data_IF_645292648047
#
_entry.id   IF_645292648047
#
_cell.length_a   1.000
_cell.length_b   1.000
_cell.length_c   1.000
_cell.angle_alpha   90.00
_cell.angle_beta   90.00
_cell.angle_gamma   90.00
#
_symmetry.space_group_name_H-M   'P 1'
#
loop_
_entity.id
_entity.type
_entity.pdbx_description
1 polymer ?
#
# COMPACT_ATOMS: atom_id res chain seq x y z
N UNK A 1 -11.50 9.05 8.20
CA UNK A 1 -12.28 7.93 8.72
C UNK A 1 -13.54 7.97 7.53
N UNK A 2 -14.15 9.85 7.14
CA UNK A 2 -15.27 10.08 6.26
C UNK A 2 -14.80 9.68 4.97
N UNK A 3 -13.99 9.46 4.17
CA UNK A 3 -13.41 8.92 3.07
C UNK A 3 -13.53 7.82 2.63
N UNK A 4 -13.42 6.98 3.91
CA UNK A 4 -13.25 5.09 3.72
C UNK A 4 -15.04 5.04 4.01
N UNK A 5 -15.44 5.71 4.14
CA UNK A 5 -17.15 5.43 3.78
C UNK A 5 -17.94 5.19 5.05
N UNK A 6 -16.97 5.80 6.33
CA UNK A 6 -17.35 5.59 7.85
C UNK A 6 -18.75 6.84 8.04
N UNK A 7 -19.44 6.28 8.96
CA UNK A 7 -20.46 7.54 9.85
C UNK A 7 -19.85 8.37 10.28
N UNK A 8 -20.68 9.90 10.28
CA UNK A 8 -19.57 10.74 11.24
C UNK A 8 -20.04 10.48 12.45
N UNK A 9 -20.73 9.74 12.98
CA UNK A 9 -20.52 9.38 14.63
C UNK A 9 -19.49 8.36 14.81
N UNK A 10 -19.44 7.10 14.03
CA UNK A 10 -17.94 6.53 14.04
C UNK A 10 -17.00 7.04 13.71
N UNK A 11 -16.90 8.03 12.87
CA UNK A 11 -15.66 8.73 12.23
C UNK A 11 -14.90 9.40 13.70
N UNK A 12 -15.80 9.85 14.65
CA UNK A 12 -15.38 10.58 15.70
C UNK A 12 -14.89 9.89 17.01
N UNK A 13 -15.06 8.57 16.81
CA UNK A 13 -14.72 7.64 17.48
C UNK A 13 -13.98 6.66 17.27
N UNK A 14 -12.87 7.48 16.20
CA UNK A 14 -11.98 6.85 16.12
C UNK A 14 -10.48 6.74 17.06
N UNK A 15 -9.82 5.52 16.91
CA UNK A 15 -8.58 5.26 17.30
C UNK A 15 -7.37 5.27 16.81
N UNK A 16 -5.97 5.25 16.87
CA UNK A 16 -4.81 4.78 16.19
C UNK A 16 -4.62 3.67 16.34
N UNK A 17 -4.32 2.63 15.17
CA UNK A 17 -3.83 1.24 15.68
C UNK A 17 -2.13 1.29 15.20
N UNK A 18 -1.07 0.68 15.85
CA UNK A 18 -0.07 0.84 15.46
C UNK A 18 0.55 2.19 15.56
N UNK A 19 1.09 2.66 14.81
CA UNK A 19 2.04 3.94 14.55
C UNK A 19 1.27 5.02 14.83
N UNK A 20 0.41 5.19 13.73
CA UNK A 20 -0.21 6.37 12.80
C UNK A 20 -1.46 5.73 12.53
N UNK A 21 -2.18 5.04 12.18
CA UNK A 21 -3.13 4.64 11.58
C UNK A 21 -4.63 4.73 12.23
N UNK A 22 -5.26 5.65 11.25
CA UNK A 22 -6.82 6.08 12.12
C UNK A 22 -7.52 4.76 11.58
N UNK A 23 -8.23 4.07 12.60
CA UNK A 23 -9.14 2.96 12.42
C UNK A 23 -10.58 2.95 13.69
N UNK A 24 -11.35 2.32 13.23
CA UNK A 24 -12.47 2.16 13.90
C UNK A 24 -11.94 1.09 14.99
N UNK A 25 -12.30 0.94 16.27
CA UNK A 25 -12.18 -0.24 17.31
C UNK A 25 -13.51 -1.48 16.91
N UNK A 26 -13.03 -2.57 16.64
CA UNK A 26 -14.13 -3.05 16.49
C UNK A 26 -14.51 -3.37 15.22
N UNK A 27 -14.89 -2.14 14.51
CA UNK A 27 -15.42 -2.48 13.10
C UNK A 27 -14.98 -2.57 11.87
N UNK A 28 -13.12 -1.94 12.21
CA UNK A 28 -12.61 -2.04 11.00
C UNK A 28 -11.36 -3.19 10.73
N UNK A 29 -11.51 -3.45 9.40
CA UNK A 29 -10.55 -4.19 9.36
C UNK A 29 -9.64 -4.01 8.00
N UNK A 30 -8.31 -3.17 8.74
CA UNK A 30 -7.79 -2.06 7.45
C UNK A 30 -6.39 -2.81 6.87
N UNK A 31 -6.09 -3.83 7.34
CA UNK A 31 -4.44 -4.48 6.87
C UNK A 31 -3.59 -3.11 6.45
N UNK A 32 -3.30 -2.47 7.88
CA UNK A 32 -2.55 -0.78 7.66
C UNK A 32 -1.25 -0.35 7.36
N UNK A 33 -0.65 -1.90 7.19
CA UNK A 33 0.62 -1.96 7.16
C UNK A 33 0.95 -2.70 6.33
N UNK A 34 0.07 -3.00 5.27
CA UNK A 34 0.05 -4.59 3.98
C UNK A 34 1.33 -4.44 2.98
N UNK A 35 2.03 -3.35 3.07
CA UNK A 35 3.16 -3.29 1.67
C UNK A 35 3.82 -1.82 2.26
N UNK A 36 4.56 -1.89 1.39
CA UNK A 36 6.02 -0.53 1.77
C UNK A 36 6.54 -0.31 0.07
N UNK A 37 6.27 1.34 -0.08
CA UNK A 37 6.86 0.96 -1.46
C UNK A 37 7.89 2.00 -1.10
N UNK A 38 9.31 1.94 -1.83
CA UNK A 38 10.21 2.66 -1.96
C UNK A 38 10.28 3.73 -2.84
N UNK A 39 9.90 5.16 -2.93
CA UNK A 39 10.20 6.07 -3.71
C UNK A 39 11.28 6.69 -4.32
N UNK A 40 12.53 6.30 -2.98
CA UNK A 40 13.96 7.08 -4.08
C UNK A 40 14.29 5.92 -4.83
N UNK A 41 13.77 4.27 -4.54
CA UNK A 41 13.75 3.39 -5.57
C UNK A 41 13.29 3.20 -7.00
N UNK A 42 11.89 4.32 -6.65
CA UNK A 42 11.31 4.35 -8.12
C UNK A 42 12.30 5.82 -8.91
N UNK A 43 12.59 6.79 -8.16
CA UNK A 43 13.64 7.66 -8.95
C UNK A 43 14.33 7.38 -9.45
N UNK A 44 15.15 6.43 -8.75
CA UNK A 44 15.98 5.91 -9.70
C UNK A 44 15.96 5.25 -11.27
N UNK A 45 14.70 4.90 -10.91
CA UNK A 45 14.28 4.05 -12.59
C UNK A 45 13.67 4.95 -13.40
N UNK A 46 13.13 5.90 -12.81
CA UNK A 46 12.53 6.91 -13.65
C UNK A 46 14.24 7.93 -14.34
N UNK A 47 15.27 7.78 -13.62
CA UNK A 47 16.18 8.62 -14.18
C UNK A 47 17.07 7.67 -15.12
N UNK A 48 16.36 5.86 -15.02
CA UNK A 48 17.65 4.90 -15.62
C UNK A 48 17.04 4.35 -15.96
N UNK A 49 16.16 4.19 -17.21
CA UNK A 49 15.53 3.23 -18.23
C UNK A 49 14.64 2.33 -17.30
N UNK A 50 13.85 2.67 -16.59
CA UNK A 50 13.42 1.60 -15.71
C UNK A 50 14.27 1.03 -14.74
N UNK A 51 15.52 0.99 -14.71
CA UNK A 51 16.53 0.11 -14.03
C UNK A 51 17.37 1.09 -12.58
N UNK A 52 17.97 0.23 -11.83
CA UNK A 52 17.99 0.52 -10.23
C UNK A 52 19.98 0.97 -11.13
N UNK A 53 20.26 2.23 -10.20
CA UNK A 53 21.73 2.82 -10.81
C UNK A 53 22.18 2.49 -9.67
N UNK A 54 22.25 1.97 -8.05
CA UNK A 54 23.07 1.46 -7.85
C UNK A 54 22.15 0.07 -6.66
N UNK A 55 23.09 -1.07 -6.32
CA UNK A 55 22.42 -2.07 -5.30
C UNK A 55 22.81 -3.38 -6.51
N UNK A 56 21.58 -4.12 -5.55
CA UNK A 56 21.66 -5.59 -6.41
C UNK A 56 20.72 -4.92 -7.39
N UNK A 57 20.84 -6.30 -8.73
CA UNK A 57 19.87 -5.90 -9.38
C UNK A 57 19.96 -4.71 -10.33
N UNK A 58 20.91 -4.32 -10.82
CA UNK A 58 20.89 -2.73 -11.45
C UNK A 58 20.80 -3.34 -12.93
N UNK A 59 21.34 -4.78 -13.45
CA UNK A 59 21.67 -5.36 -14.48
C UNK A 59 19.76 -6.01 -14.77
N UNK A 60 19.10 -5.82 -14.24
CA UNK A 60 17.43 -6.00 -14.56
C UNK A 60 16.80 -4.95 -14.94
N UNK A 61 15.90 -5.25 -15.81
CA UNK A 61 14.45 -4.17 -16.29
C UNK A 61 13.47 -4.59 -15.18
N UNK A 62 13.43 -3.94 -14.04
CA UNK A 62 12.61 -3.47 -12.85
C UNK A 62 11.27 -2.89 -13.45
N UNK A 63 11.32 -1.41 -13.46
CA UNK A 63 10.16 -1.03 -14.11
C UNK A 63 10.24 -0.82 -15.70
N UNK A 64 9.03 0.26 -16.48
CA UNK A 64 9.04 0.13 -17.30
C UNK A 64 10.19 1.31 -18.20
N UNK A 65 10.78 0.95 -18.97
CA UNK A 65 11.87 1.98 -19.73
C UNK A 65 10.36 3.28 -20.10
N UNK A 66 11.20 4.03 -19.76
CA UNK A 66 10.34 5.37 -19.89
C UNK A 66 11.46 6.59 -20.68
N UNK A 67 12.66 5.92 -20.66
CA UNK A 67 13.83 6.97 -20.69
C UNK A 67 14.54 7.26 -20.08
N UNK A 68 15.66 8.10 -19.61
CA UNK A 68 16.55 8.70 -18.77
C UNK A 68 16.44 9.95 -18.85
N UNK A 69 17.57 10.49 -17.57
CA UNK A 69 18.14 12.29 -17.89
C UNK A 69 18.89 12.58 -19.46
N UNK A 70 18.85 11.78 -20.35
CA UNK A 70 20.14 11.51 -21.52
C UNK A 70 18.87 12.26 -22.26
N UNK A 71 17.63 11.33 -22.20
CA UNK A 71 16.44 11.44 -23.26
C UNK A 71 15.24 12.03 -22.79
N UNK A 72 15.42 12.70 -22.27
CA UNK A 72 14.22 13.80 -21.78
C UNK A 72 14.30 14.65 -21.95
N UNK A 73 14.05 16.01 -22.63
CA UNK A 73 13.73 17.03 -23.23
C UNK A 73 12.90 17.86 -22.76
N UNK A 74 12.36 17.97 -21.46
CA UNK A 74 11.41 18.62 -20.55
C UNK A 74 11.23 17.73 -19.34
N UNK A 75 10.89 18.77 -17.88
CA UNK A 75 10.62 18.40 -17.14
C UNK A 75 9.43 17.47 -16.80
N UNK A 76 8.49 18.21 -17.48
CA UNK A 76 7.08 17.00 -17.70
C UNK A 76 7.52 16.03 -18.36
N UNK A 77 8.09 15.80 -18.58
CA UNK A 77 8.90 13.99 -19.48
C UNK A 77 9.38 13.32 -18.36
N UNK A 78 10.15 14.26 -17.06
CA UNK A 78 10.35 13.40 -16.05
C UNK A 78 9.20 13.14 -15.45
N UNK A 79 8.07 13.89 -14.91
CA UNK A 79 7.08 13.88 -14.32
C UNK A 79 5.98 12.70 -14.57
N UNK A 80 5.88 12.88 -16.07
CA UNK A 80 5.27 11.83 -16.72
C UNK A 80 5.74 10.43 -16.54
N UNK A 81 7.02 10.39 -16.18
CA UNK A 81 8.20 9.09 -16.26
C UNK A 81 7.69 8.70 -14.99
N UNK A 82 7.52 9.73 -13.43
CA UNK A 82 7.41 9.35 -12.57
C UNK A 82 5.82 8.70 -11.85
N UNK A 83 5.20 9.74 -12.83
CA UNK A 83 3.19 8.78 -12.92
C UNK A 83 3.29 7.49 -13.18
N UNK A 84 4.35 6.85 -14.51
CA UNK A 84 4.73 5.81 -14.86
C UNK A 84 5.03 4.22 -14.33
N UNK A 85 6.15 5.10 -13.44
CA UNK A 85 6.92 3.97 -12.67
C UNK A 85 6.11 3.88 -11.21
N UNK A 86 5.21 4.88 -10.42
CA UNK A 86 4.42 4.37 -9.79
C UNK A 86 3.31 3.98 -10.07
N UNK A 87 2.32 4.21 -11.13
CA UNK A 87 1.35 3.25 -11.69
C UNK A 87 1.95 1.97 -11.83
N UNK A 88 2.64 1.48 -12.18
CA UNK A 88 3.37 0.10 -12.68
C UNK A 88 3.71 -0.44 -11.54
N UNK A 89 4.32 -0.10 -10.55
CA UNK A 89 4.83 -0.62 -8.96
C UNK A 89 4.09 -0.62 -7.59
N UNK A 90 2.60 -0.01 -8.11
CA UNK A 90 1.51 0.31 -7.42
C UNK A 90 0.31 -0.71 -7.94
N UNK A 91 0.37 -0.81 -9.21
CA UNK A 91 -0.62 -2.19 -9.47
C UNK A 91 0.39 -3.46 -8.73
N UNK A 92 1.61 -3.97 -9.59
CA UNK A 92 2.23 -4.71 -9.01
C UNK A 92 1.75 -5.12 -7.65
N UNK A 93 2.41 -4.20 -6.10
CA UNK A 93 1.71 -4.74 -4.67
C UNK A 93 0.20 -4.75 -4.93
N UNK A 94 -0.48 -4.23 -5.28
CA UNK A 94 -1.77 -4.33 -5.12
C UNK A 94 -2.19 -5.77 -5.58
N UNK A 95 -1.82 -6.29 -6.64
CA UNK A 95 -1.37 -7.62 -7.20
C UNK A 95 -1.16 -8.54 -5.92
N UNK A 96 -0.13 -8.54 -5.42
CA UNK A 96 0.64 -8.97 -4.22
C UNK A 96 -0.13 -8.83 -3.06
N UNK A 97 -0.72 -8.20 -3.21
CA UNK A 97 -1.61 -8.10 -1.53
C UNK A 97 -3.28 -8.50 -1.80
N UNK A 98 -3.46 -8.81 -2.79
CA UNK A 98 -4.61 -9.15 -3.04
C UNK A 98 -4.69 -10.60 -3.00
N UNK A 99 -3.24 -11.06 -3.62
CA UNK A 99 -2.88 -12.63 -3.35
C UNK A 99 -2.68 -12.87 -1.97
N UNK A 100 -2.12 -12.17 -1.38
CA UNK A 100 -1.90 -12.34 0.67
C UNK A 100 -3.08 -12.20 1.10
N UNK A 101 -3.91 -11.79 0.69
CA UNK A 101 -5.65 -11.33 1.56
C UNK A 101 -6.41 -12.70 1.07
N UNK A 102 -6.26 -13.56 -0.06
CA UNK A 102 -7.37 -14.59 -0.65
C UNK A 102 -6.39 -15.78 0.70
N UNK A 103 -5.17 -15.78 0.51
CA UNK A 103 -4.02 -17.25 1.24
C UNK A 103 -4.63 -16.96 2.72
N UNK A 104 -4.48 -15.58 2.98
CA UNK A 104 -4.55 -15.63 5.02
C UNK A 104 -6.29 -15.95 4.82
N UNK A 105 -7.42 -15.72 4.24
CA UNK A 105 -8.43 -16.03 4.20
C UNK A 105 -8.77 -17.74 4.19
N UNK A 106 -7.99 -18.51 3.21
CA UNK A 106 -8.12 -20.16 3.17
C UNK A 106 -7.45 -20.91 3.67
N UNK A 107 -6.00 -20.02 4.31
CA UNK A 107 -4.83 -20.48 5.31
C UNK A 107 -5.11 -20.84 6.96
N UNK A 108 -5.45 -19.27 7.22
CA UNK A 108 -5.28 -18.77 8.60
C UNK A 108 -6.31 -17.97 8.95
N UNK A 109 -7.52 -18.68 8.94
CA UNK A 109 -8.97 -17.81 9.36
C UNK A 109 -8.77 -17.60 10.99
N UNK A 110 -9.55 -16.36 11.47
CA UNK A 110 -8.67 -15.82 12.74
C UNK A 110 -10.08 -15.99 13.76
N UNK A 111 -10.92 -17.03 13.70
CA UNK A 111 -12.52 -16.95 14.71
C UNK A 111 -12.02 -16.25 16.16
N UNK A 112 -11.40 -16.60 16.88
CA UNK A 112 -10.96 -16.16 18.35
C UNK A 112 -11.02 -14.15 18.24
N UNK A 113 -10.34 -13.33 17.23
CA UNK A 113 -10.19 -12.28 17.00
C UNK A 113 -11.22 -12.12 16.14
N UNK A 114 -11.69 -12.76 15.23
CA UNK A 114 -13.22 -12.06 14.63
C UNK A 114 -14.71 -12.13 15.36
N UNK A 115 -14.78 -12.69 16.33
CA UNK A 115 -15.71 -12.59 17.39
C UNK A 115 -15.49 -11.31 18.53
N UNK A 116 -14.41 -10.68 18.03
CA UNK A 116 -14.73 -9.13 18.88
C UNK A 116 -14.62 -7.64 17.46
N UNK A 117 -15.19 -8.39 16.17
CA UNK A 117 -15.59 -7.03 15.30
C UNK A 117 -16.96 -7.38 14.69
N UNK A 118 -17.86 -6.39 14.42
CA UNK A 118 -18.97 -6.36 13.93
C UNK A 118 -18.63 -6.78 12.74
N UNK A 119 -20.19 -7.43 12.06
CA UNK A 119 -20.13 -8.19 11.21
C UNK A 119 -19.81 -9.62 11.14
N UNK A 120 -18.79 -9.93 11.87
CA UNK A 120 -18.27 -11.08 11.78
C UNK A 120 -19.28 -12.44 12.09
N UNK A 121 -19.81 -12.71 13.22
CA UNK A 121 -20.63 -13.32 14.20
C UNK A 121 -22.04 -13.35 13.27
N UNK A 122 -22.99 -12.22 12.92
CA UNK A 122 -23.83 -11.77 12.12
C UNK A 122 -23.90 -12.37 11.02
N UNK A 123 -22.34 -12.47 9.72
CA UNK A 123 -22.28 -13.00 8.58
C UNK A 123 -21.79 -14.21 8.78
N UNK A 124 -21.23 -14.76 9.83
CA UNK A 124 -21.20 -16.33 10.15
C UNK A 124 -19.70 -16.11 9.59
N UNK A 125 -18.90 -15.11 8.76
CA UNK A 125 -17.68 -15.32 8.38
C UNK A 125 -16.59 -14.73 9.09
N UNK A 126 -15.62 -15.36 8.60
CA UNK A 126 -14.37 -14.61 9.26
C UNK A 126 -13.90 -13.20 8.74
N UNK A 127 -13.21 -12.31 9.79
CA UNK A 127 -12.54 -11.37 9.40
C UNK A 127 -11.60 -11.31 7.78
N UNK A 128 -10.73 -12.40 8.01
CA UNK A 128 -10.25 -12.84 7.13
C UNK A 128 -10.93 -13.19 5.82
N UNK A 129 -11.93 -13.82 5.88
CA UNK A 129 -12.99 -13.69 4.51
C UNK A 129 -14.21 -12.55 4.23
N UNK A 130 -13.85 -11.08 4.65
CA UNK A 130 -14.74 -10.25 4.58
C UNK A 130 -15.76 -10.05 5.94
N UNK A 131 -15.90 -10.96 6.87
CA UNK A 131 -16.79 -10.33 7.44
C UNK A 131 -16.95 -9.18 8.73
N UNK A 132 -15.91 -8.30 8.75
CA UNK A 132 -16.17 -7.42 9.26
C UNK A 132 -16.75 -6.51 8.65
N UNK A 133 -17.53 -5.03 9.72
CA UNK A 133 -18.49 -3.85 8.57
C UNK A 133 -17.53 -3.09 7.96
N UNK A 134 -16.19 -2.74 8.35
CA UNK A 134 -15.46 -1.79 7.20
C UNK A 134 -14.28 -2.73 6.90
N UNK A 135 -13.55 -3.21 5.50
CA UNK A 135 -12.62 -3.38 5.32
C UNK A 135 -11.79 -3.13 4.25
N UNK A 136 -10.28 -3.06 4.36
CA UNK A 136 -9.69 -2.14 3.31
C UNK A 136 -8.09 -2.77 3.53
N UNK A 137 -7.25 -2.32 2.81
CA UNK A 137 -5.83 -2.50 2.78
C UNK A 137 -4.80 -1.34 2.84
N UNK A 138 -4.25 -1.36 3.86
CA UNK A 138 -3.30 0.02 3.96
C UNK A 138 -1.89 -0.13 3.33
N UNK A 139 -1.21 0.72 2.83
CA UNK A 139 -0.04 0.89 2.15
C UNK A 139 0.65 1.77 2.93
N UNK A 140 1.84 1.71 2.99
CA UNK A 140 2.79 2.71 3.05
C UNK A 140 3.43 3.16 2.31
N UNK A 141 4.35 4.41 2.00
CA UNK A 141 5.10 5.03 1.26
C UNK A 141 6.55 5.63 2.32
N UNK A 142 7.41 5.10 2.05
CA UNK A 142 8.96 5.49 2.44
C UNK A 142 9.32 6.38 1.74
N UNK A 143 9.35 7.85 2.20
CA UNK A 143 9.47 8.68 1.20
C UNK A 143 11.32 8.97 2.01
N UNK A 144 12.37 9.59 0.73
CA UNK A 144 13.68 9.97 1.53
C UNK A 144 13.59 11.06 2.60
N UNK A 145 14.24 10.37 3.61
CA UNK A 145 14.63 11.40 4.49
C UNK A 145 15.82 12.21 3.66
N UNK A 146 15.52 13.78 3.91
CA UNK A 146 16.36 14.43 3.75
C UNK A 146 17.58 13.83 4.41
N UNK A 147 18.89 13.82 3.73
CA UNK A 147 20.15 13.61 4.04
C UNK A 147 20.28 15.18 4.60
N UNK A 148 20.38 15.27 6.01
CA UNK A 148 21.08 16.59 6.61
C UNK A 148 22.46 16.56 6.86
N UNK A 149 22.45 16.98 5.11
CA UNK A 149 24.76 17.28 4.96
C UNK A 149 25.02 18.08 6.16
N UNK A 150 25.47 17.48 6.90
CA UNK A 150 26.00 18.73 8.18
C UNK A 150 26.64 19.83 7.49
#
# INVERSE_FOLDING_TARGET
>A
MLAKGVTLEEARDYAVVGCVEPTIPGKEHGWQDAGYINAAKMMEMVLNHGRLVAGPNTDLQLGPDTGSLETYQSFDEVLASVDKQFEFWCDQLCSCLNITDKVHAALKPTPFISAFFEGCIESGRDMTAGGVKYNGIGLKQRALRPVRTR
#
